data_IF_925558999181
#
_entry.id   IF_925558999181
#
_cell.length_a   1.000
_cell.length_b   1.000
_cell.length_c   1.000
_cell.angle_alpha   90.00
_cell.angle_beta   90.00
_cell.angle_gamma   90.00
#
_symmetry.space_group_name_H-M   'P 1'
#
loop_
_entity.id
_entity.type
_entity.pdbx_description
1 polymer ?
#
# COMPACT_ATOMS: atom_id res chain seq x y z
N UNK A 1 15.91 14.97 -13.43
CA UNK A 1 15.94 13.74 -12.36
C UNK A 1 15.74 12.54 -13.59
N UNK A 2 16.22 11.97 -13.99
CA UNK A 2 16.48 10.28 -14.76
C UNK A 2 14.79 9.25 -14.42
N UNK A 3 13.94 9.72 -15.00
CA UNK A 3 13.18 8.11 -14.66
C UNK A 3 13.42 6.86 -15.40
N UNK A 4 13.10 5.86 -14.41
CA UNK A 4 13.25 4.20 -15.04
C UNK A 4 12.55 3.74 -14.49
N UNK A 5 11.44 2.86 -15.70
CA UNK A 5 10.16 2.14 -15.09
C UNK A 5 10.97 0.39 -15.15
N UNK A 6 10.29 0.50 -13.97
CA UNK A 6 10.63 -0.90 -13.98
C UNK A 6 9.33 -2.27 -13.81
N UNK A 7 9.19 -3.55 -14.32
CA UNK A 7 8.18 -4.59 -13.93
C UNK A 7 7.74 -4.93 -12.80
N UNK A 8 8.62 -4.58 -11.47
CA UNK A 8 8.69 -4.94 -10.35
C UNK A 8 8.84 -3.84 -9.36
N UNK A 9 8.28 -3.73 -7.89
CA UNK A 9 8.94 -2.99 -7.15
C UNK A 9 9.90 -3.42 -6.52
N UNK A 10 10.65 -4.65 -6.42
CA UNK A 10 11.57 -5.11 -5.82
C UNK A 10 12.63 -4.78 -6.72
N UNK A 11 13.25 -4.37 -7.95
CA UNK A 11 14.02 -3.87 -8.82
C UNK A 11 14.19 -2.85 -8.21
N UNK A 12 12.84 -1.86 -8.17
CA UNK A 12 13.17 -0.35 -8.00
C UNK A 12 13.71 -0.03 -6.53
N UNK A 13 13.60 -0.67 -5.94
CA UNK A 13 14.25 -0.87 -4.28
C UNK A 13 15.74 -1.14 -4.26
N UNK A 14 16.02 -2.35 -5.18
CA UNK A 14 17.30 -2.50 -5.05
C UNK A 14 17.95 -1.80 -5.46
N UNK A 15 17.55 -0.79 -6.61
CA UNK A 15 19.01 0.21 -7.22
C UNK A 15 18.77 1.55 -6.14
N UNK A 16 17.32 1.64 -4.95
CA UNK A 16 18.22 2.48 -4.16
C UNK A 16 19.20 1.91 -3.09
N UNK A 17 18.63 0.46 -2.56
CA UNK A 17 19.65 -0.14 -1.76
C UNK A 17 21.19 0.06 -2.44
N UNK A 18 21.39 -0.63 -3.74
CA UNK A 18 22.84 -0.66 -4.14
C UNK A 18 23.50 1.00 -4.59
N UNK A 19 22.25 1.89 -4.01
CA UNK A 19 23.38 3.48 -4.84
C UNK A 19 23.24 3.84 -6.17
N UNK A 20 22.40 2.62 -7.06
CA UNK A 20 22.49 3.19 -8.59
C UNK A 20 21.30 4.27 -8.79
N UNK A 21 20.29 4.39 -7.87
CA UNK A 21 19.18 5.26 -7.54
C UNK A 21 19.42 5.99 -6.45
N UNK A 22 18.56 7.21 -6.59
CA UNK A 22 18.62 7.89 -5.18
C UNK A 22 17.30 7.86 -4.72
N UNK A 23 16.35 7.51 -5.05
CA UNK A 23 14.97 7.11 -4.36
C UNK A 23 14.11 6.33 -5.70
N UNK A 24 13.00 5.42 -5.10
CA UNK A 24 12.21 4.69 -5.44
C UNK A 24 10.52 5.33 -5.18
N UNK A 25 9.72 5.25 -5.77
CA UNK A 25 8.64 5.52 -5.52
C UNK A 25 7.50 4.72 -5.63
N UNK A 26 6.85 4.15 -4.56
CA UNK A 26 5.21 3.31 -4.83
C UNK A 26 4.53 3.77 -3.97
N UNK A 27 3.26 3.12 -4.04
CA UNK A 27 2.16 3.22 -2.62
C UNK A 27 2.57 2.98 -1.49
N UNK A 28 2.37 3.99 -0.59
CA UNK A 28 2.59 4.43 0.92
C UNK A 28 2.63 2.59 1.71
N UNK A 29 1.78 1.63 1.59
CA UNK A 29 1.52 0.17 2.26
C UNK A 29 2.68 -0.57 1.75
N UNK A 30 3.30 -0.06 0.27
CA UNK A 30 3.99 -1.57 -0.14
C UNK A 30 5.35 -0.90 0.69
N UNK A 31 5.64 0.69 0.26
CA UNK A 31 7.15 0.99 0.79
C UNK A 31 7.41 0.55 2.21
N UNK A 32 6.12 1.29 3.03
CA UNK A 32 6.39 0.81 4.05
C UNK A 32 6.63 -0.99 4.66
N UNK A 33 5.57 -1.23 4.26
CA UNK A 33 6.22 -3.06 4.12
C UNK A 33 7.91 -3.48 3.97
N UNK A 34 8.15 -2.97 2.84
CA UNK A 34 9.36 -3.51 1.97
C UNK A 34 10.50 -2.78 3.49
N UNK A 35 10.50 -1.37 3.47
CA UNK A 35 11.73 -0.95 4.89
C UNK A 35 11.14 -1.82 5.90
N UNK A 36 9.70 -2.19 6.74
CA UNK A 36 9.46 -3.11 8.12
C UNK A 36 10.12 -4.43 7.76
N UNK A 37 10.81 -4.85 6.80
CA UNK A 37 10.72 -6.35 6.26
C UNK A 37 12.37 -6.53 5.36
N UNK A 38 12.12 -5.96 4.05
CA UNK A 38 13.76 -6.60 3.39
C UNK A 38 14.61 -5.42 3.52
N UNK A 39 13.97 -4.44 3.50
CA UNK A 39 14.61 -2.78 3.53
C UNK A 39 15.13 -2.42 4.86
N UNK A 40 14.75 -3.08 5.78
CA UNK A 40 15.22 -3.06 7.72
C UNK A 40 16.24 -2.37 7.67
N UNK A 41 17.11 -1.51 7.79
CA UNK A 41 18.63 -0.66 8.16
C UNK A 41 19.00 -0.54 6.88
N UNK A 42 18.36 -0.48 5.89
CA UNK A 42 19.08 -0.30 4.63
C UNK A 42 18.80 1.04 3.63
N UNK A 43 17.22 1.45 3.72
CA UNK A 43 15.97 2.26 3.19
C UNK A 43 15.46 2.91 4.60
N UNK A 44 15.09 4.25 3.94
CA UNK A 44 13.77 4.88 4.95
C UNK A 44 12.89 5.95 4.12
N UNK A 45 11.92 6.11 4.10
CA UNK A 45 11.37 7.11 3.82
C UNK A 45 11.74 8.32 3.81
N UNK A 46 11.79 9.22 2.93
CA UNK A 46 11.54 10.35 2.98
C UNK A 46 10.43 11.45 2.35
N UNK A 47 10.25 12.37 2.58
CA UNK A 47 8.85 13.53 2.76
C UNK A 47 7.68 13.03 3.14
N UNK A 48 7.04 14.10 2.70
CA UNK A 48 5.40 13.79 3.15
C UNK A 48 4.81 12.87 2.62
N UNK A 49 3.95 12.45 2.41
CA UNK A 49 3.11 11.24 1.31
C UNK A 49 2.56 12.27 0.01
N UNK A 50 3.17 12.00 -0.61
CA UNK A 50 3.36 12.73 -2.13
C UNK A 50 1.26 13.28 -2.96
N UNK A 51 0.87 11.81 -2.76
CA UNK A 51 -0.85 11.16 -3.38
C UNK A 51 -1.58 10.15 -2.44
N UNK A 52 -2.31 10.50 -2.09
CA UNK A 52 -3.54 9.91 -0.99
C UNK A 52 -4.56 9.55 -2.20
N UNK A 53 -4.78 7.84 -2.63
CA UNK A 53 -5.54 7.56 -3.28
C UNK A 53 -5.91 6.22 -2.35
N UNK A 54 -7.35 6.04 -3.05
CA UNK A 54 -8.29 5.02 -2.10
C UNK A 54 -8.33 3.69 -2.86
N UNK A 55 -8.17 2.46 -2.02
CA UNK A 55 -7.72 1.30 -2.91
C UNK A 55 -9.45 0.92 -2.88
N UNK A 56 -10.20 -0.03 -3.92
CA UNK A 56 -11.03 -0.74 -4.12
C UNK A 56 -10.97 -1.82 -4.81
N UNK A 57 -12.05 -2.48 -4.61
CA UNK A 57 -12.37 -3.62 -5.47
C UNK A 57 -13.01 -3.23 -6.81
N UNK A 58 -12.24 -3.63 -8.13
CA UNK A 58 -13.32 -3.42 -9.04
C UNK A 58 -13.75 -4.48 -9.80
N UNK A 59 -14.94 -4.60 -10.08
CA UNK A 59 -16.08 -5.56 -10.56
C UNK A 59 -15.95 -4.89 -12.45
N UNK A 60 -16.79 -6.32 -12.94
CA UNK A 60 -17.24 -5.29 -14.27
C UNK A 60 -18.32 -5.04 -14.59
N UNK A 61 -18.67 -3.94 -15.19
CA UNK A 61 -20.09 -2.83 -14.98
C UNK A 61 -21.29 -3.62 -14.91
N UNK A 62 -22.29 -3.33 -14.46
CA UNK A 62 -23.15 -4.08 -14.09
C UNK A 62 -23.38 -5.34 -13.12
N UNK A 63 -22.10 -5.65 -12.73
CA UNK A 63 -21.76 -6.63 -11.59
C UNK A 63 -22.87 -6.48 -10.25
N UNK A 64 -23.69 -7.46 -10.32
CA UNK A 64 -24.30 -7.32 -8.53
C UNK A 64 -23.43 -7.92 -7.57
N UNK A 65 -22.38 -8.18 -8.20
CA UNK A 65 -21.23 -8.26 -6.61
C UNK A 65 -20.89 -7.13 -6.26
N UNK A 66 -20.83 -5.70 -6.85
CA UNK A 66 -20.65 -4.83 -5.90
C UNK A 66 -22.05 -4.48 -4.81
N UNK A 67 -23.15 -4.38 -4.71
CA UNK A 67 -24.10 -4.55 -3.80
C UNK A 67 -23.58 -5.42 -2.33
N UNK A 68 -23.31 -6.40 -2.52
CA UNK A 68 -22.81 -7.65 -1.66
C UNK A 68 -21.60 -7.55 -1.12
N UNK A 69 -20.30 -7.04 -2.13
CA UNK A 69 -19.48 -6.90 -1.35
C UNK A 69 -19.17 -5.35 -0.50
N UNK A 70 -19.95 -4.42 -1.27
CA UNK A 70 -20.23 -3.66 0.07
C UNK A 70 -20.46 -3.86 0.48
N UNK A 71 -21.36 -4.37 1.16
CA UNK A 71 -22.06 -4.72 2.35
C UNK A 71 -21.54 -5.99 3.64
N UNK A 72 -20.75 -6.61 2.87
CA UNK A 72 -19.92 -7.28 3.46
C UNK A 72 -18.62 -6.44 4.12
N UNK A 73 -18.16 -5.38 3.39
CA UNK A 73 -17.29 -4.69 3.94
C UNK A 73 -17.47 -3.57 5.14
N UNK A 74 -19.14 -2.91 5.33
CA UNK A 74 -19.52 -2.65 5.99
C UNK A 74 -19.96 -3.18 7.48
N UNK A 75 -20.21 -4.19 7.49
CA UNK A 75 -20.12 -5.57 8.06
C UNK A 75 -18.80 -5.56 9.23
N UNK A 76 -18.14 -6.25 8.37
CA UNK A 76 -16.32 -6.02 8.55
C UNK A 76 -16.10 -4.78 9.60
N UNK A 77 -16.62 -3.78 8.84
CA UNK A 77 -16.08 -2.31 9.58
C UNK A 77 -17.05 -2.25 11.09
N UNK A 78 -18.10 -2.53 11.47
CA UNK A 78 -18.71 -2.67 12.35
C UNK A 78 -18.75 -3.59 13.41
N UNK A 79 -18.10 -4.26 12.62
CA UNK A 79 -17.94 -5.75 13.92
C UNK A 79 -16.33 -5.68 14.45
N UNK A 80 -15.52 -4.64 13.68
CA UNK A 80 -14.11 -4.56 14.35
C UNK A 80 -13.21 -5.58 13.13
N UNK A 81 -13.50 -6.24 12.88
CA UNK A 81 -12.88 -6.84 12.10
C UNK A 81 -12.16 -6.40 10.89
N UNK A 82 -12.19 -5.47 10.46
CA UNK A 82 -11.36 -4.56 9.46
C UNK A 82 -10.09 -3.91 10.37
N UNK A 83 -10.76 -3.39 11.38
CA UNK A 83 -9.57 -2.81 12.27
C UNK A 83 -8.98 -3.64 12.82
N UNK A 84 -9.16 -5.36 13.07
CA UNK A 84 -7.90 -6.51 13.16
C UNK A 84 -7.45 -6.42 11.83
N UNK A 85 -7.80 -6.40 11.08
CA UNK A 85 -7.26 -6.83 9.78
C UNK A 85 -6.18 -5.28 9.68
N UNK A 86 -6.39 -4.52 9.89
CA UNK A 86 -5.47 -3.33 9.23
C UNK A 86 -4.35 -2.78 10.44
N UNK A 87 -4.55 -3.52 11.49
CA UNK A 87 -3.50 -3.39 12.48
C UNK A 87 -2.62 -4.56 12.08
N UNK A 88 -3.05 -5.71 12.04
CA UNK A 88 -2.42 -6.95 11.54
C UNK A 88 -1.00 -6.46 10.68
N UNK A 89 -1.74 -6.02 9.64
CA UNK A 89 -0.26 -5.45 8.49
C UNK A 89 0.11 -4.65 8.74
N UNK A 90 -0.24 -3.34 9.29
CA UNK A 90 -0.04 -1.87 9.55
C UNK A 90 0.90 -0.92 10.13
N UNK A 91 0.06 -2.05 11.85
CA UNK A 91 0.75 -1.84 13.15
C UNK A 91 -0.32 -0.67 13.48
N UNK A 92 -1.33 0.19 12.76
CA UNK A 92 -1.92 1.42 13.12
C UNK A 92 -3.55 1.36 12.86
N UNK A 93 -4.46 2.03 13.28
CA UNK A 93 -5.90 1.78 13.18
C UNK A 93 -6.08 2.66 11.63
N UNK A 94 -6.77 1.87 10.74
CA UNK A 94 -7.44 2.32 9.84
C UNK A 94 -7.31 3.50 9.77
N UNK A 95 -7.72 4.83 8.84
CA UNK A 95 -7.81 6.19 8.63
C UNK A 95 -9.48 6.33 8.63
N UNK A 96 -9.74 7.35 9.62
CA UNK A 96 -11.08 7.50 9.59
C UNK A 96 -11.91 7.85 8.27
N UNK A 97 -12.51 7.27 7.85
CA UNK A 97 -13.08 7.61 6.22
C UNK A 97 -14.50 8.40 6.88
#
# INVERSE_FOLDING_TARGET
TELRLFPNSDNAYLEVATGRADAAMHDTPNVLYYIKTNGQGKVKTVGPQMMAQQYGIAFPKGSELVAKVNASIAKLKGDGTYEAIYKKWFGTEPPKS
#
